data_IF_924133173383
#
_entry.id   IF_924133173383
#
_cell.length_a   1.000
_cell.length_b   1.000
_cell.length_c   1.000
_cell.angle_alpha   90.00
_cell.angle_beta   90.00
_cell.angle_gamma   90.00
#
_symmetry.space_group_name_H-M   'P 1'
#
loop_
_entity.id
_entity.type
_entity.pdbx_description
1 polymer ?
#
# COMPACT_ATOMS: atom_id res chain seq x y z
N UNK A 1 50.81 5.53 -40.69
CA UNK A 1 50.30 4.88 -40.12
C UNK A 1 49.73 5.30 -38.55
N UNK A 2 49.33 5.90 -37.97
CA UNK A 2 48.69 6.60 -36.64
C UNK A 2 47.91 5.25 -36.11
N UNK A 3 48.60 4.55 -35.45
CA UNK A 3 47.17 3.89 -34.84
C UNK A 3 46.26 4.48 -33.60
N UNK A 4 45.19 4.70 -34.17
CA UNK A 4 44.33 5.75 -33.37
C UNK A 4 43.75 4.23 -32.33
N UNK A 5 44.50 4.17 -30.90
CA UNK A 5 44.14 3.20 -29.89
C UNK A 5 42.90 4.23 -29.23
N UNK A 6 42.20 3.92 -29.45
CA UNK A 6 40.36 4.42 -29.33
C UNK A 6 40.29 3.64 -28.33
N UNK A 7 40.53 4.52 -26.85
CA UNK A 7 40.48 4.31 -25.73
C UNK A 7 39.42 3.90 -25.07
N UNK A 8 38.39 2.69 -25.39
CA UNK A 8 37.16 2.33 -25.22
C UNK A 8 37.36 2.44 -23.16
N UNK A 9 36.66 3.59 -23.23
CA UNK A 9 35.46 3.87 -21.29
C UNK A 9 35.16 2.37 -21.47
N UNK A 10 35.89 1.96 -20.11
CA UNK A 10 35.02 1.05 -19.63
C UNK A 10 33.67 0.98 -19.03
N UNK A 11 32.64 0.05 -19.55
CA UNK A 11 31.44 -0.03 -19.48
C UNK A 11 31.02 0.57 -17.78
N UNK A 12 29.73 1.27 -18.07
CA UNK A 12 29.35 2.00 -16.80
C UNK A 12 28.81 1.37 -15.80
N UNK A 13 28.72 0.84 -14.90
CA UNK A 13 27.62 -0.09 -14.20
C UNK A 13 26.35 0.29 -13.46
N UNK A 14 25.52 -0.42 -12.99
CA UNK A 14 24.04 -0.21 -12.60
C UNK A 14 24.23 -0.65 -11.24
N UNK A 15 23.42 0.41 -10.30
CA UNK A 15 23.72 -0.31 -8.88
C UNK A 15 22.11 -0.06 -8.36
N UNK A 16 22.09 -0.92 -7.61
CA UNK A 16 20.54 -1.38 -7.03
C UNK A 16 20.42 -1.38 -5.35
N UNK A 17 19.69 -0.28 -4.92
CA UNK A 17 19.63 -0.53 -3.38
C UNK A 17 18.31 -0.51 -3.11
N UNK A 18 17.86 -1.00 -1.74
CA UNK A 18 16.57 -1.03 -1.34
C UNK A 18 17.02 -0.06 0.26
N UNK A 19 16.17 0.97 0.05
CA UNK A 19 15.66 1.45 1.84
C UNK A 19 14.40 1.69 2.49
N UNK A 20 14.20 1.63 3.51
CA UNK A 20 12.93 1.60 4.32
C UNK A 20 12.79 0.29 5.06
N UNK A 21 11.60 0.22 5.02
CA UNK A 21 11.27 -1.44 5.09
C UNK A 21 10.83 -2.25 4.39
N UNK A 22 10.64 -3.79 4.59
CA UNK A 22 10.32 -4.82 3.39
C UNK A 22 9.41 -4.62 2.91
N UNK A 23 8.98 -4.88 1.56
CA UNK A 23 7.51 -4.88 0.91
C UNK A 23 7.67 -6.12 0.19
N UNK A 24 6.40 -6.88 -0.44
CA UNK A 24 6.24 -8.17 -1.07
C UNK A 24 6.57 -7.42 -2.80
N UNK A 25 7.51 -7.83 -3.50
CA UNK A 25 7.87 -7.58 -4.75
C UNK A 25 9.14 -6.71 -4.67
N UNK A 26 9.78 -6.79 -3.98
CA UNK A 26 11.38 -5.78 -3.98
C UNK A 26 11.92 -6.61 -4.69
N UNK A 27 12.24 -8.24 -4.23
CA UNK A 27 12.88 -9.09 -5.71
C UNK A 27 12.46 -9.45 -6.84
N UNK A 28 11.02 -9.09 -7.05
CA UNK A 28 10.71 -8.94 -8.51
C UNK A 28 11.40 -7.64 -9.44
N UNK A 29 11.72 -6.35 -8.44
CA UNK A 29 11.79 -5.24 -9.35
C UNK A 29 13.36 -5.37 -9.45
N UNK A 30 14.17 -6.28 -8.44
CA UNK A 30 15.64 -6.56 -8.26
C UNK A 30 16.12 -7.57 -9.50
N UNK A 31 14.86 -8.43 -9.70
CA UNK A 31 14.97 -9.22 -11.05
C UNK A 31 15.15 -8.81 -12.23
N UNK A 32 14.06 -7.88 -12.18
CA UNK A 32 13.77 -7.51 -13.46
C UNK A 32 14.71 -6.33 -13.89
N UNK A 33 14.97 -5.39 -13.37
CA UNK A 33 15.85 -4.42 -13.31
C UNK A 33 17.23 -5.21 -13.77
N UNK A 34 17.91 -6.20 -13.20
CA UNK A 34 19.24 -6.59 -13.72
C UNK A 34 18.96 -7.69 -14.92
N UNK A 35 17.80 -8.57 -14.88
CA UNK A 35 17.59 -8.74 -16.28
C UNK A 35 17.80 -8.29 -17.43
N UNK A 36 17.32 -6.61 -17.30
CA UNK A 36 17.36 -6.21 -18.32
C UNK A 36 18.53 -5.08 -18.59
N UNK A 37 19.41 -4.65 -17.45
CA UNK A 37 20.35 -4.38 -17.52
C UNK A 37 21.55 -5.19 -18.53
N UNK A 38 21.51 -6.40 -17.81
CA UNK A 38 22.30 -7.33 -19.11
C UNK A 38 22.37 -7.52 -20.18
N UNK A 39 21.00 -7.89 -20.71
CA UNK A 39 20.69 -7.90 -21.73
C UNK A 39 21.11 -6.72 -22.52
N UNK A 40 21.15 -5.47 -22.48
CA UNK A 40 21.89 -4.12 -22.49
C UNK A 40 23.37 -3.98 -22.93
N UNK A 41 23.88 -5.19 -22.17
CA UNK A 41 25.24 -5.17 -22.03
C UNK A 41 25.82 -4.46 -20.32
N UNK A 42 25.19 -3.88 -19.87
CA UNK A 42 25.66 -3.24 -18.56
C UNK A 42 25.65 -4.09 -17.23
N UNK A 43 26.72 -4.28 -16.20
CA UNK A 43 27.01 -5.05 -15.33
C UNK A 43 26.13 -4.27 -14.22
N UNK A 44 25.51 -5.09 -13.26
CA UNK A 44 24.55 -4.85 -12.38
C UNK A 44 25.24 -4.95 -11.01
N UNK A 45 25.34 -3.96 -10.02
CA UNK A 45 25.62 -4.00 -8.33
C UNK A 45 24.29 -3.99 -7.59
N UNK A 46 24.30 -5.05 -6.68
CA UNK A 46 23.53 -4.92 -5.55
C UNK A 46 24.24 -4.49 -4.56
N UNK A 47 23.64 -3.28 -4.20
CA UNK A 47 24.34 -2.55 -2.54
C UNK A 47 23.83 -2.78 -1.67
N UNK A 48 24.28 -3.66 -0.54
CA UNK A 48 24.01 -4.47 0.29
C UNK A 48 22.96 -3.61 1.46
N UNK A 49 22.26 -3.60 2.02
CA UNK A 49 21.62 -3.18 3.28
C UNK A 49 21.48 -1.98 3.23
N UNK A 50 20.63 -1.35 1.65
CA UNK A 50 20.66 0.14 1.54
C UNK A 50 21.65 0.80 1.29
N UNK A 51 21.76 2.43 1.92
CA UNK A 51 22.45 3.20 1.84
C UNK A 51 23.38 2.74 3.22
N UNK A 52 23.23 2.02 4.23
CA UNK A 52 23.96 1.73 5.66
C UNK A 52 25.85 1.92 5.32
N UNK A 53 26.22 1.32 4.10
CA UNK A 53 27.57 0.75 4.30
C UNK A 53 28.25 2.07 3.15
N UNK A 54 27.37 2.34 2.13
CA UNK A 54 28.06 3.24 1.46
C UNK A 54 28.02 4.67 1.79
N UNK A 55 27.37 4.97 2.54
CA UNK A 55 27.01 6.35 3.18
C UNK A 55 28.07 6.55 4.60
N UNK A 56 29.07 5.58 4.73
CA UNK A 56 30.29 5.57 5.83
C UNK A 56 31.70 5.25 4.30
N UNK A 57 31.47 4.97 3.28
CA UNK A 57 32.51 5.19 2.22
C UNK A 57 32.94 3.94 1.95
N UNK A 58 32.14 2.72 2.38
CA UNK A 58 32.55 1.22 2.93
C UNK A 58 32.14 0.60 1.39
N UNK A 59 32.45 0.30 0.22
CA UNK A 59 32.31 -0.17 -0.66
C UNK A 59 32.25 -2.20 -0.98
N UNK A 60 32.63 -2.55 0.37
CA UNK A 60 32.81 -3.91 0.19
C UNK A 60 31.36 -4.66 0.49
N UNK A 61 30.59 -3.78 0.85
CA UNK A 61 29.22 -4.99 0.77
C UNK A 61 28.52 -4.28 -0.09
N UNK A 62 29.09 -5.00 -1.41
CA UNK A 62 28.44 -5.29 -2.69
C UNK A 62 27.98 -6.85 -3.61
N UNK A 63 26.87 -6.87 -4.30
CA UNK A 63 26.67 -8.37 -4.94
C UNK A 63 26.70 -8.11 -6.52
N UNK A 64 27.48 -8.77 -6.74
CA UNK A 64 26.94 -8.76 -8.09
C UNK A 64 26.15 -9.36 -8.58
N UNK A 65 24.92 -9.03 -9.27
CA UNK A 65 23.87 -9.61 -9.84
C UNK A 65 23.82 -9.80 -11.46
N UNK A 66 23.57 -11.11 -11.51
CA UNK A 66 23.66 -12.23 -12.40
C UNK A 66 22.15 -12.62 -13.31
N UNK A 67 22.19 -12.95 -14.31
CA UNK A 67 20.42 -13.59 -14.44
C UNK A 67 20.20 -14.85 -13.71
N UNK A 68 21.41 -15.79 -13.41
CA UNK A 68 21.26 -17.20 -12.71
C UNK A 68 20.66 -17.11 -11.70
N UNK A 69 21.51 -15.63 -10.71
CA UNK A 69 21.44 -15.50 -9.59
C UNK A 69 19.85 -14.90 -8.98
N UNK A 70 19.50 -13.96 -10.20
CA UNK A 70 18.30 -13.32 -9.87
C UNK A 70 16.73 -13.79 -10.75
N UNK A 71 16.99 -14.91 -11.63
CA UNK A 71 16.03 -15.46 -12.51
C UNK A 71 14.75 -15.82 -11.97
N UNK A 72 14.93 -16.42 -10.37
CA UNK A 72 14.04 -16.77 -9.77
C UNK A 72 14.00 -16.27 -8.00
N UNK A 73 13.93 -14.85 -8.01
CA UNK A 73 13.58 -14.48 -7.00
C UNK A 73 12.39 -13.60 -6.86
N UNK A 74 11.89 -13.60 -7.99
CA UNK A 74 11.09 -12.49 -8.22
C UNK A 74 9.51 -12.94 -7.47
N UNK A 75 9.35 -14.28 -7.52
CA UNK A 75 8.11 -14.78 -6.50
C UNK A 75 7.97 -14.90 -4.67
N UNK A 76 9.44 -14.31 -4.56
CA UNK A 76 9.86 -14.33 -2.86
C UNK A 76 9.71 -12.91 -2.45
N UNK A 77 8.97 -13.35 -1.30
CA UNK A 77 9.08 -12.05 -0.43
C UNK A 77 10.49 -11.48 0.45
N UNK A 78 10.86 -10.21 0.82
CA UNK A 78 12.20 -10.21 1.43
C UNK A 78 12.72 -9.18 0.75
N UNK A 79 14.30 -8.84 0.85
CA UNK A 79 14.91 -8.52 -0.44
C UNK A 79 16.43 -9.09 -0.44
N UNK A 80 16.05 -9.44 -1.79
CA UNK A 80 17.67 -10.19 -2.07
C UNK A 80 19.09 -9.60 -1.37
N UNK A 81 19.40 -8.38 -1.29
CA UNK A 81 20.23 -7.59 -1.09
C UNK A 81 19.93 -6.83 0.12
N UNK A 82 19.08 -7.33 1.15
CA UNK A 82 19.02 -6.85 1.92
C UNK A 82 18.42 -5.25 2.04
N UNK A 83 17.97 -5.01 3.66
CA UNK A 83 17.51 -3.39 3.70
C UNK A 83 17.85 -2.50 5.00
N UNK A 84 17.94 -1.63 4.77
CA UNK A 84 18.26 -0.79 6.10
C UNK A 84 17.12 0.66 6.02
N UNK A 85 17.22 1.39 7.39
CA UNK A 85 16.43 2.70 7.27
C UNK A 85 17.60 3.18 7.62
N UNK A 86 18.66 3.41 6.93
CA UNK A 86 19.84 4.54 6.94
C UNK A 86 19.05 5.73 5.94
N UNK A 87 19.36 7.10 6.80
CA UNK A 87 19.58 8.25 6.05
C UNK A 87 20.96 9.00 6.08
N UNK A 88 21.10 8.89 4.68
CA UNK A 88 22.45 9.65 4.32
C UNK A 88 21.86 11.25 4.54
N UNK A 89 21.05 11.82 4.08
CA UNK A 89 20.57 13.19 4.13
C UNK A 89 20.49 13.97 5.81
N UNK A 90 20.91 13.31 6.59
CA UNK A 90 21.23 13.56 8.54
C UNK A 90 22.38 14.51 8.25
N UNK A 91 23.49 14.09 7.44
CA UNK A 91 24.85 14.55 7.11
C UNK A 91 25.23 14.76 5.81
N UNK A 92 25.72 15.62 5.23
CA UNK A 92 26.30 16.07 4.00
C UNK A 92 27.64 15.30 3.82
N UNK A 93 28.46 14.87 4.74
CA UNK A 93 29.65 14.31 4.04
C UNK A 93 29.13 12.62 4.18
N UNK A 94 27.88 12.23 5.45
CA UNK A 94 27.15 10.79 4.57
C UNK A 94 27.00 10.69 3.17
N UNK A 95 26.01 11.94 2.51
CA UNK A 95 25.83 11.98 1.12
C UNK A 95 26.87 12.01 0.19
N UNK A 96 27.87 12.79 0.57
CA UNK A 96 28.91 13.27 -0.52
C UNK A 96 29.58 11.53 -0.61
N UNK A 97 30.03 11.13 0.55
CA UNK A 97 30.38 9.63 0.99
C UNK A 97 29.58 8.69 0.06
N UNK A 98 28.05 8.47 -0.38
CA UNK A 98 27.30 7.79 -1.12
C UNK A 98 27.42 8.22 -2.57
N UNK A 99 27.62 9.30 -2.70
CA UNK A 99 28.35 9.53 -4.07
C UNK A 99 29.59 9.30 -4.48
N UNK A 100 30.46 9.44 -3.46
CA UNK A 100 31.82 9.12 -3.90
C UNK A 100 31.99 7.86 -3.65
N UNK A 101 31.56 6.40 -3.21
CA UNK A 101 31.36 5.27 -3.65
C UNK A 101 30.93 4.92 -4.48
N UNK A 102 29.48 5.19 -4.64
CA UNK A 102 29.25 4.93 -6.36
C UNK A 102 30.20 5.22 -7.33
N UNK A 103 30.57 6.50 -7.28
CA UNK A 103 31.47 6.74 -8.19
C UNK A 103 33.40 5.77 -8.44
N UNK A 104 33.70 5.07 -7.44
CA UNK A 104 34.50 4.37 -7.07
C UNK A 104 33.92 2.83 -7.54
N UNK A 105 32.48 2.72 -7.45
CA UNK A 105 32.17 1.84 -7.88
C UNK A 105 32.19 1.36 -9.88
N UNK A 106 32.55 2.42 -10.27
CA UNK A 106 32.16 2.66 -11.64
C UNK A 106 31.05 2.95 -11.92
N UNK A 107 29.66 3.27 -10.86
CA UNK A 107 27.90 3.50 -11.80
C UNK A 107 27.91 4.96 -11.80
N UNK A 108 27.10 4.80 -12.54
CA UNK A 108 26.47 5.99 -13.53
C UNK A 108 25.27 5.62 -13.53
N UNK A 109 24.20 4.71 -13.01
CA UNK A 109 23.13 4.52 -13.02
C UNK A 109 22.74 3.82 -11.74
N UNK A 110 22.12 4.63 -11.31
CA UNK A 110 21.29 4.23 -9.72
C UNK A 110 20.07 4.00 -9.51
N UNK A 111 19.48 2.49 -8.87
CA UNK A 111 18.11 2.44 -9.01
C UNK A 111 17.96 2.10 -7.53
N UNK A 112 16.53 3.00 -7.00
CA UNK A 112 16.60 3.23 -5.51
C UNK A 112 14.86 2.72 -5.17
N UNK A 113 14.84 1.82 -4.50
CA UNK A 113 13.57 0.67 -4.39
C UNK A 113 13.30 1.21 -2.70
N UNK A 114 11.51 1.97 -2.19
CA UNK A 114 11.90 2.43 -1.21
C UNK A 114 10.63 2.99 -1.09
N UNK A 115 10.33 3.54 0.00
CA UNK A 115 9.15 4.92 0.39
C UNK A 115 9.61 5.99 0.47
N UNK A 116 8.89 6.85 0.68
CA UNK A 116 8.99 8.63 0.41
C UNK A 116 10.25 9.08 1.20
N UNK A 117 10.96 8.55 2.25
CA UNK A 117 12.67 8.81 2.93
C UNK A 117 13.43 8.40 2.25
N UNK A 118 12.99 7.22 1.23
CA UNK A 118 14.51 6.76 0.19
C UNK A 118 14.17 7.68 -1.08
N UNK A 119 12.86 7.95 -1.27
CA UNK A 119 12.72 8.82 -2.55
C UNK A 119 13.28 9.85 -2.63
N UNK A 120 13.49 10.86 -1.08
CA UNK A 120 14.21 12.60 -1.11
C UNK A 120 15.42 11.81 -0.74
N UNK A 121 16.16 10.98 -0.46
CA UNK A 121 17.49 10.55 -0.23
C UNK A 121 17.72 10.08 -1.59
N UNK A 122 17.46 9.38 -2.79
CA UNK A 122 17.25 9.57 -4.05
C UNK A 122 17.82 10.76 -4.65
N UNK A 123 16.68 11.50 -4.48
CA UNK A 123 16.91 13.28 -5.04
C UNK A 123 17.91 13.63 -4.63
N UNK A 124 18.04 13.87 -3.54
CA UNK A 124 19.64 13.90 -3.01
C UNK A 124 20.73 13.89 -3.47
N UNK A 125 21.05 12.46 -3.66
CA UNK A 125 21.91 11.79 -3.93
C UNK A 125 21.88 12.21 -5.55
N UNK A 126 21.22 12.30 -6.52
CA UNK A 126 21.15 12.62 -7.53
C UNK A 126 21.65 14.45 -8.01
N UNK A 127 20.67 15.33 -7.01
CA UNK A 127 21.30 16.74 -6.99
C UNK A 127 22.88 16.95 -6.60
N UNK A 128 23.51 15.79 -5.79
CA UNK A 128 24.55 16.16 -5.56
C UNK A 128 25.94 15.21 -6.54
N UNK A 129 25.16 14.33 -7.27
CA UNK A 129 25.99 14.14 -8.64
C UNK A 129 25.91 14.71 -9.26
N UNK A 130 25.45 15.39 -10.07
CA UNK A 130 25.76 16.62 -10.78
C UNK A 130 25.54 16.40 -12.12
N UNK A 131 24.84 15.08 -12.65
CA UNK A 131 24.69 14.58 -13.88
C UNK A 131 25.62 13.22 -14.15
N UNK A 132 27.12 13.05 -13.10
CA UNK A 132 27.90 11.88 -12.86
C UNK A 132 26.88 10.90 -13.26
N UNK A 133 25.97 10.63 -12.17
CA UNK A 133 25.25 9.46 -11.67
C UNK A 133 23.44 9.97 -12.24
N UNK A 134 23.07 9.33 -13.01
CA UNK A 134 21.67 9.19 -12.96
C UNK A 134 21.10 8.33 -12.05
N UNK A 135 19.94 8.97 -11.53
CA UNK A 135 18.64 8.19 -10.61
C UNK A 135 17.78 8.10 -10.65
N UNK A 136 16.86 6.71 -10.21
CA UNK A 136 15.48 6.83 -10.58
C UNK A 136 15.14 5.84 -9.15
N UNK A 137 14.03 5.80 -9.03
CA UNK A 137 13.25 5.62 -7.86
C UNK A 137 12.20 4.74 -7.97
N UNK A 138 12.03 3.73 -7.32
CA UNK A 138 10.88 2.56 -7.75
C UNK A 138 9.96 2.77 -6.12
N UNK A 139 9.33 2.98 -6.70
CA UNK A 139 8.26 3.75 -5.63
C UNK A 139 7.28 2.11 -4.31
N UNK A 140 8.37 1.86 -3.15
CA UNK A 140 7.67 0.71 -2.81
C UNK A 140 6.85 1.35 -1.12
N UNK A 141 5.90 0.42 -0.70
CA UNK A 141 5.33 0.89 0.86
C UNK A 141 4.06 0.13 0.24
N UNK A 142 3.60 -0.93 1.62
CA UNK A 142 2.86 -1.22 1.83
C UNK A 142 1.43 -0.47 2.14
N UNK A 143 1.88 0.71 2.71
CA UNK A 143 0.71 1.42 3.33
C UNK A 143 0.31 2.51 2.28
N UNK A 144 0.23 2.54 1.10
CA UNK A 144 -0.12 3.03 -0.13
C UNK A 144 -0.16 4.09 0.12
N UNK A 145 0.91 5.35 1.04
CA UNK A 145 1.00 6.79 1.03
C UNK A 145 1.41 7.60 0.29
N UNK A 146 2.22 7.30 -0.94
CA UNK A 146 2.86 7.85 -1.89
C UNK A 146 2.07 8.42 -2.61
N UNK A 147 2.02 9.54 -3.04
CA UNK A 147 1.61 10.75 -3.88
C UNK A 147 1.69 10.44 -5.27
N UNK A 148 0.91 9.38 -5.65
CA UNK A 148 1.07 8.31 -7.01
C UNK A 148 -0.24 9.15 -7.29
N UNK A 149 -0.37 9.23 -9.07
CA UNK A 149 -2.24 9.42 -9.26
C UNK A 149 -3.25 8.62 -9.07
N UNK A 150 -4.54 9.30 -9.33
CA UNK A 150 -5.55 8.25 -8.44
C UNK A 150 -5.65 7.10 -9.15
N UNK A 151 -6.14 6.28 -8.57
CA UNK A 151 -6.21 4.49 -9.01
C UNK A 151 -4.83 3.75 -9.09
N UNK A 152 -3.71 4.24 -8.64
CA UNK A 152 -2.61 3.94 -9.05
C UNK A 152 -1.67 3.28 -7.21
N UNK A 153 -1.54 2.31 -7.22
CA UNK A 153 -1.36 1.99 -5.96
C UNK A 153 0.27 1.58 -5.86
N UNK A 154 0.97 1.94 -4.91
CA UNK A 154 2.80 1.56 -4.23
C UNK A 154 2.27 -0.37 -4.09
N UNK A 155 3.31 -1.09 -4.75
CA UNK A 155 3.99 -2.01 -5.13
C UNK A 155 3.75 -2.50 -3.74
N UNK A 156 3.37 -3.69 -3.31
CA UNK A 156 3.62 -4.61 -1.88
C UNK A 156 2.09 -4.26 -1.29
N UNK A 157 1.24 -3.19 -1.66
CA UNK A 157 0.39 -2.97 -1.31
C UNK A 157 -1.08 -3.53 -1.31
N UNK A 158 -1.08 -4.36 -2.62
CA UNK A 158 -2.07 -5.29 -2.74
C UNK A 158 -1.79 -6.71 -2.22
N UNK A 159 -0.76 -7.25 -2.03
CA UNK A 159 -0.24 -8.08 -1.36
C UNK A 159 -0.28 -8.15 0.08
N UNK A 160 -0.28 -7.01 0.92
CA UNK A 160 -0.24 -6.59 1.95
C UNK A 160 -2.25 -6.47 2.77
N UNK A 161 -2.49 -6.42 1.81
CA UNK A 161 -3.72 -6.41 2.13
C UNK A 161 -4.33 -7.49 1.95
N UNK A 162 -3.76 -8.27 0.63
CA UNK A 162 -4.18 -9.73 0.74
C UNK A 162 -4.47 -10.44 2.15
N UNK A 163 -2.78 -10.44 2.49
CA UNK A 163 -2.12 -11.57 3.79
C UNK A 163 -3.39 -11.18 4.90
N UNK A 164 -3.53 -9.69 5.38
CA UNK A 164 -3.93 -8.61 6.24
C UNK A 164 -5.75 -9.64 5.99
N UNK A 165 -6.33 -9.63 4.83
CA UNK A 165 -7.74 -10.35 4.88
C UNK A 165 -7.69 -11.49 5.32
N UNK A 166 -6.49 -12.25 4.47
CA UNK A 166 -6.69 -13.83 5.52
C UNK A 166 -7.11 -14.22 6.95
N UNK A 167 -5.81 -13.52 7.51
CA UNK A 167 -5.57 -13.33 8.36
C UNK A 167 -7.12 -12.55 9.53
N UNK A 168 -7.67 -11.36 8.99
CA UNK A 168 -8.79 -11.04 9.74
C UNK A 168 -10.08 -11.84 9.50
N UNK A 169 -10.11 -12.36 7.96
CA UNK A 169 -11.20 -13.60 8.60
C UNK A 169 -11.57 -14.86 9.30
N UNK A 170 -10.13 -15.23 9.71
CA UNK A 170 -10.24 -16.22 10.46
C UNK A 170 -10.21 -15.77 11.78
N UNK A 171 -9.78 -14.28 12.06
CA UNK A 171 -10.29 -13.74 13.34
C UNK A 171 -11.69 -13.35 13.36
N UNK A 172 -12.55 -13.39 12.60
CA UNK A 172 -13.88 -12.89 12.29
C UNK A 172 -14.30 -14.35 12.91
N UNK A 173 -14.06 -15.51 12.13
CA UNK A 173 -14.54 -17.11 12.46
C UNK A 173 -14.17 -17.63 13.79
N UNK A 174 -13.17 -17.42 14.46
CA UNK A 174 -12.61 -17.50 15.77
C UNK A 174 -13.53 -16.58 16.85
N UNK A 175 -13.39 -14.92 16.54
CA UNK A 175 -14.59 -14.05 17.10
C UNK A 175 -16.21 -14.45 17.39
N UNK A 176 -17.10 -15.17 16.07
CA UNK A 176 -18.13 -16.12 15.98
C UNK A 176 -18.40 -16.99 16.76
N UNK A 177 -17.18 -18.25 17.11
CA UNK A 177 -17.29 -19.14 18.27
C UNK A 177 -17.03 -19.62 19.09
N UNK A 178 -16.25 -17.72 19.38
CA UNK A 178 -15.80 -18.00 21.02
C UNK A 178 -16.68 -16.68 21.66
N UNK A 179 -17.56 -16.09 21.20
CA UNK A 179 -18.12 -14.89 21.34
C UNK A 179 -17.49 -13.94 22.31
N UNK A 180 -16.30 -13.53 21.57
CA UNK A 180 -15.13 -12.64 21.64
C UNK A 180 -15.03 -11.07 20.50
N UNK A 181 -14.51 -10.08 21.25
CA UNK A 181 -14.26 -9.15 19.98
C UNK A 181 -12.36 -9.21 19.88
N UNK A 182 -12.18 -9.08 18.55
CA UNK A 182 -10.73 -8.56 18.26
C UNK A 182 -10.48 -7.11 17.64
N UNK A 183 -9.25 -6.49 18.32
CA UNK A 183 -8.86 -5.21 18.15
C UNK A 183 -7.81 -5.42 17.09
N UNK A 184 -7.89 -5.09 15.83
CA UNK A 184 -7.15 -5.33 15.23
C UNK A 184 -6.20 -4.09 14.84
N UNK A 185 -4.71 -3.67 15.26
CA UNK A 185 -4.29 -2.33 15.07
C UNK A 185 -3.11 -2.79 13.62
N UNK A 186 -3.40 -2.09 12.67
CA UNK A 186 -3.03 -2.60 11.14
C UNK A 186 -1.80 -1.47 11.05
N UNK A 187 -0.74 -1.75 10.59
CA UNK A 187 0.69 -1.01 9.85
C UNK A 187 -0.21 -0.23 8.97
N UNK A 188 0.32 0.78 8.33
CA UNK A 188 0.22 2.15 7.58
C UNK A 188 0.55 3.40 7.93
N UNK A 189 1.17 3.34 8.78
CA UNK A 189 1.85 4.96 8.93
C UNK A 189 0.83 5.74 9.71
N UNK A 190 0.71 6.98 8.80
CA UNK A 190 0.24 7.93 8.90
C UNK A 190 -1.52 7.86 8.44
N UNK A 191 -1.36 6.37 6.79
CA UNK A 191 -2.44 6.76 6.34
C UNK A 191 -3.48 5.60 6.43
N UNK A 192 -4.63 5.91 6.29
CA UNK A 192 -5.63 4.71 6.92
C UNK A 192 -5.57 3.84 5.89
N UNK A 193 -4.98 3.76 4.37
CA UNK A 193 -5.47 2.55 3.08
C UNK A 193 -5.50 1.23 3.58
N UNK A 194 -4.19 0.99 4.23
CA UNK A 194 -4.22 -0.51 4.52
C UNK A 194 -5.07 -0.92 5.44
N UNK A 195 -5.63 -0.52 6.47
CA UNK A 195 -6.44 -0.88 7.62
C UNK A 195 -8.09 -0.65 7.03
N UNK A 196 -8.04 0.19 6.15
CA UNK A 196 -9.29 0.55 5.11
C UNK A 196 -9.48 -0.84 4.24
N UNK A 197 -8.38 -0.86 3.43
CA UNK A 197 -8.79 -2.12 2.10
C UNK A 197 -8.78 -3.17 3.02
N UNK A 198 -8.40 -3.58 3.94
CA UNK A 198 -8.26 -5.13 4.45
C UNK A 198 -9.34 -5.05 5.61
N UNK A 199 -10.18 -4.37 6.29
CA UNK A 199 -11.35 -4.26 7.04
C UNK A 199 -12.38 -4.26 5.67
N UNK A 200 -12.63 -3.46 4.98
CA UNK A 200 -13.43 -3.65 3.56
C UNK A 200 -13.74 -4.62 3.10
N UNK A 201 -12.18 -5.29 2.91
CA UNK A 201 -12.27 -6.28 1.52
C UNK A 201 -12.39 -7.90 2.45
N UNK A 202 -12.20 -8.31 3.99
CA UNK A 202 -12.85 -8.73 4.83
C UNK A 202 -13.85 -8.65 5.25
N UNK A 203 -14.86 -7.73 5.55
CA UNK A 203 -16.21 -7.67 5.86
C UNK A 203 -15.89 -7.28 7.26
N UNK A 204 -15.12 -6.93 7.91
CA UNK A 204 -15.01 -6.56 9.56
C UNK A 204 -15.99 -5.57 9.98
N UNK A 205 -16.64 -5.96 11.39
CA UNK A 205 -17.43 -5.25 11.87
C UNK A 205 -17.44 -4.06 11.80
N UNK A 206 -16.22 -3.23 11.71
CA UNK A 206 -16.01 -1.83 11.53
C UNK A 206 -14.20 -1.26 11.70
N UNK A 207 -14.26 -0.66 11.00
CA UNK A 207 -12.56 0.19 10.53
C UNK A 207 -12.74 1.37 11.48
N UNK A 208 -11.84 2.03 11.51
CA UNK A 208 -11.69 3.37 12.11
C UNK A 208 -9.86 3.91 11.45
N UNK A 209 -9.74 4.85 11.19
CA UNK A 209 -9.07 5.46 10.42
C UNK A 209 -8.41 6.96 10.78
N UNK A 210 -7.55 7.32 10.74
CA UNK A 210 -7.36 9.02 11.24
C UNK A 210 -7.96 9.75 10.56
N UNK A 211 -8.04 9.45 9.23
CA UNK A 211 -9.04 10.51 7.95
C UNK A 211 -10.00 10.92 8.49
N UNK A 212 -10.97 9.93 9.31
CA UNK A 212 -12.44 9.94 9.57
C UNK A 212 -12.46 11.33 10.64
N UNK A 213 -11.56 11.65 11.21
CA UNK A 213 -11.75 12.94 12.27
C UNK A 213 -10.72 14.00 11.69
N UNK A 214 -11.72 15.20 11.69
CA UNK A 214 -11.34 16.31 11.04
C UNK A 214 -10.57 17.50 12.26
N UNK A 215 -10.93 16.87 13.43
CA UNK A 215 -9.50 17.55 14.67
C UNK A 215 -8.69 17.00 14.19
N UNK A 216 -7.37 18.38 14.47
CA UNK A 216 -5.76 18.28 14.54
C UNK A 216 -5.76 16.97 15.23
N UNK A 217 -6.38 17.10 16.72
CA UNK A 217 -6.07 15.67 17.84
C UNK A 217 -7.21 14.97 18.14
N UNK A 218 -6.87 13.84 18.63
CA UNK A 218 -8.34 12.90 18.87
C UNK A 218 -8.19 12.90 19.93
N UNK A 219 -9.00 13.17 20.64
CA UNK A 219 -9.28 12.36 22.32
C UNK A 219 -9.50 10.79 22.39
N UNK A 220 -9.23 10.05 23.09
CA UNK A 220 -8.90 8.73 23.40
C UNK A 220 -10.41 8.36 23.43
N UNK A 221 -11.07 9.18 24.79
CA UNK A 221 -12.54 9.04 24.44
C UNK A 221 -13.47 8.73 23.64
N UNK A 222 -13.17 9.34 22.57
CA UNK A 222 -13.82 9.52 20.96
C UNK A 222 -14.01 8.27 20.50
N UNK A 223 -12.79 7.43 20.35
CA UNK A 223 -12.59 6.51 19.46
C UNK A 223 -12.96 5.31 20.90
N UNK A 224 -12.75 4.80 22.37
CA UNK A 224 -13.68 4.57 22.97
C UNK A 224 -14.98 4.62 23.13
N UNK A 225 -15.44 5.55 22.64
CA UNK A 225 -17.08 5.52 22.39
C UNK A 225 -17.52 4.95 21.28
N UNK A 226 -16.86 5.43 20.38
CA UNK A 226 -17.18 4.75 19.09
C UNK A 226 -17.33 3.10 19.22
N UNK A 227 -16.28 2.64 19.79
CA UNK A 227 -15.67 1.37 19.96
C UNK A 227 -17.29 0.82 21.08
N UNK A 228 -17.50 1.48 21.71
CA UNK A 228 -18.77 0.99 23.13
C UNK A 228 -19.91 0.68 22.48
N UNK A 229 -19.77 2.00 21.48
CA UNK A 229 -21.08 2.35 21.07
C UNK A 229 -21.48 0.77 20.14
N UNK A 230 -20.38 0.55 19.21
CA UNK A 230 -21.00 -0.46 18.16
C UNK A 230 -20.74 -1.38 18.80
N UNK A 231 -20.08 -2.18 20.21
CA UNK A 231 -20.48 -2.88 20.77
C UNK A 231 -21.85 -3.53 21.44
N UNK A 232 -22.36 -2.05 22.16
CA UNK A 232 -23.65 -2.04 22.71
C UNK A 232 -24.59 -2.37 20.98
N UNK A 233 -24.65 -1.68 20.45
CA UNK A 233 -25.66 -2.19 19.02
C UNK A 233 -25.47 -3.39 18.53
N UNK A 234 -24.38 -4.22 18.74
CA UNK A 234 -24.36 -5.71 18.21
C UNK A 234 -24.60 -6.06 19.46
N UNK A 235 -24.01 -6.24 20.48
CA UNK A 235 -25.09 -6.58 21.67
C UNK A 235 -26.98 -6.64 21.79
N UNK A 236 -27.16 -6.01 21.69
CA UNK A 236 -28.85 -5.31 21.16
C UNK A 236 -29.11 -6.49 20.14
N UNK A 237 -28.65 -7.00 19.04
CA UNK A 237 -28.97 -7.54 18.33
C UNK A 237 -28.57 -8.93 18.48
N UNK A 238 -27.64 -9.79 19.99
CA UNK A 238 -27.86 -10.87 20.30
C UNK A 238 -26.38 -11.27 19.62
N UNK A 239 -25.66 -10.75 19.46
CA UNK A 239 -23.98 -10.68 18.83
C UNK A 239 -22.92 -10.42 19.84
N UNK A 240 -22.76 -11.15 20.55
CA UNK A 240 -21.43 -10.60 21.43
C UNK A 240 -19.88 -10.49 20.96
N UNK A 241 -20.05 -10.66 19.43
CA UNK A 241 -18.75 -10.94 18.54
C UNK A 241 -18.48 -9.79 17.65
N UNK A 242 -17.35 -9.38 17.63
CA UNK A 242 -16.87 -8.45 16.24
C UNK A 242 -15.38 -8.40 16.21
N UNK A 243 -14.83 -8.37 14.93
CA UNK A 243 -13.33 -7.53 14.47
C UNK A 243 -13.57 -6.07 14.14
N UNK A 244 -12.97 -5.37 15.16
CA UNK A 244 -12.47 -3.86 14.89
C UNK A 244 -11.12 -4.11 14.31
N UNK A 245 -11.10 -3.16 13.03
CA UNK A 245 -9.53 -2.57 12.21
C UNK A 245 -9.42 -1.04 12.80
N UNK A 246 -8.37 -1.07 12.98
CA UNK A 246 -7.67 0.27 13.67
C UNK A 246 -5.95 0.19 13.38
N UNK A 247 -6.24 1.33 12.37
CA UNK A 247 -5.09 1.84 11.30
C UNK A 247 -4.46 2.56 12.55
N UNK A 248 -2.79 1.85 12.74
CA UNK A 248 -1.97 2.37 13.44
C UNK A 248 -1.40 4.19 13.86
N UNK A 249 -2.02 4.98 12.78
CA UNK A 249 -1.69 5.84 12.42
C UNK A 249 -2.57 6.97 13.83
N UNK A 250 -3.62 6.46 14.35
CA UNK A 250 -4.80 6.81 14.71
C UNK A 250 -3.76 7.53 16.16
N UNK A 251 -2.79 6.64 16.22
CA UNK A 251 -2.15 7.00 17.36
C UNK A 251 -0.93 8.60 17.35
N UNK A 252 -0.86 9.24 16.36
CA UNK A 252 -0.07 10.31 16.06
C UNK A 252 -0.88 11.31 15.77
N UNK A 253 -2.43 11.00 16.12
CA UNK A 253 -3.60 11.66 16.05
C UNK A 253 -3.88 12.37 17.50
N UNK A 254 -3.76 11.07 18.20
CA UNK A 254 -4.14 11.51 19.98
C UNK A 254 -3.75 12.73 20.43
N UNK A 255 -4.72 13.11 21.12
CA UNK A 255 -4.48 14.20 22.16
C UNK A 255 -2.74 13.71 22.79
N UNK A 256 -2.22 14.70 23.26
CA UNK A 256 -0.60 14.28 23.83
C UNK A 256 -0.80 14.01 25.22
N UNK A 257 -1.87 14.78 26.04
CA UNK A 257 -2.35 14.30 27.37
C UNK A 257 -2.61 12.89 27.16
N UNK A 258 -3.06 12.48 26.77
CA UNK A 258 -4.09 10.98 26.48
C UNK A 258 -2.23 9.98 25.82
N UNK A 259 -1.89 10.75 25.79
CA UNK A 259 -0.22 10.08 25.30
C UNK A 259 0.81 9.84 26.73
N UNK A 260 0.72 10.31 27.80
CA UNK A 260 1.59 10.17 28.30
C UNK A 260 2.58 8.93 28.46
N UNK A 261 1.75 7.63 28.24
CA UNK A 261 2.20 7.18 28.30
C UNK A 261 3.55 6.58 27.13
N UNK A 262 3.27 7.39 26.06
CA UNK A 262 4.48 7.31 24.80
C UNK A 262 5.47 8.11 24.82
N UNK A 263 5.61 8.64 25.77
CA UNK A 263 6.96 9.59 25.92
C UNK A 263 8.36 8.62 25.81
N UNK A 264 8.13 7.56 26.12
CA UNK A 264 9.27 7.10 26.53
C UNK A 264 9.56 4.98 24.52
N UNK A 265 9.19 6.23 23.69
CA UNK A 265 8.82 5.14 22.43
C UNK A 265 9.85 5.75 21.45
N UNK A 266 11.22 4.50 21.44
CA UNK A 266 12.06 5.14 20.05
C UNK A 266 11.14 5.35 18.58
N UNK A 267 12.48 6.98 18.60
CA UNK A 267 11.92 6.95 17.35
C UNK A 267 12.97 6.51 15.92
N UNK A 268 12.64 6.05 14.81
CA UNK A 268 13.59 5.49 13.72
C UNK A 268 14.29 6.53 13.33
N UNK A 269 15.47 6.08 12.52
CA UNK A 269 16.48 7.41 11.93
C UNK A 269 15.97 8.38 10.77
N UNK A 270 14.72 8.40 10.70
CA UNK A 270 14.00 9.52 10.13
C UNK A 270 13.12 10.24 11.06
N UNK A 271 13.34 10.32 12.50
CA UNK A 271 12.37 10.96 14.07
C UNK A 271 10.89 10.34 13.71
N UNK A 272 10.88 9.44 12.92
CA UNK A 272 9.46 8.51 12.99
C UNK A 272 9.10 7.80 14.25
N UNK A 273 7.85 7.88 14.92
CA UNK A 273 7.49 7.09 15.64
C UNK A 273 7.23 5.59 15.09
N UNK A 274 7.98 4.55 16.19
CA UNK A 274 7.81 3.65 15.67
C UNK A 274 6.57 2.37 16.30
N UNK A 275 5.47 3.19 15.59
CA UNK A 275 3.91 3.32 15.34
C UNK A 275 3.43 1.32 15.97
N UNK A 276 4.23 0.44 15.32
CA UNK A 276 3.71 -0.83 15.13
C UNK A 276 4.54 -1.22 16.70
N UNK A 277 5.01 -0.87 17.53
CA UNK A 277 5.89 -0.94 18.90
C UNK A 277 4.71 -0.76 19.92
N UNK A 278 4.12 0.43 19.65
CA UNK A 278 2.56 0.91 20.77
C UNK A 278 1.66 -0.13 21.07
N UNK A 279 1.45 -0.64 22.00
CA UNK A 279 0.70 -1.21 22.26
C UNK A 279 -0.99 -0.66 22.46
N UNK A 280 -1.44 -0.14 21.39
CA UNK A 280 -2.83 0.83 21.19
C UNK A 280 -4.06 -0.09 21.26
N UNK A 281 -3.63 -1.28 20.81
CA UNK A 281 -4.91 -2.06 20.76
C UNK A 281 -4.73 -2.84 22.57
N UNK A 282 -4.30 -2.74 22.91
CA UNK A 282 -4.23 -3.16 24.52
C UNK A 282 -5.15 -1.77 24.73
N UNK A 283 -4.25 -0.72 25.24
CA UNK A 283 -5.03 0.65 25.95
C UNK A 283 -6.33 0.91 24.91
N UNK A 284 -6.70 0.68 23.73
CA UNK A 284 -8.31 0.46 23.85
C UNK A 284 -9.00 -0.28 24.23
N UNK A 285 -8.85 -0.81 24.29
CA UNK A 285 -8.99 -2.67 24.99
C UNK A 285 -9.52 -2.49 26.40
N UNK A 286 -8.19 -1.78 26.91
CA UNK A 286 -8.62 -1.53 28.57
C UNK A 286 -9.63 -0.39 29.03
N UNK A 287 -9.92 0.57 28.22
CA UNK A 287 -10.78 1.81 28.44
C UNK A 287 -11.77 1.26 27.87
N UNK A 288 -11.83 0.59 26.93
CA UNK A 288 -13.37 -0.07 26.40
C UNK A 288 -14.05 -0.78 27.48
N UNK A 289 -13.37 -1.61 28.33
CA UNK A 289 -13.80 -2.91 29.01
C UNK A 289 -14.03 -2.00 30.08
N UNK A 290 -13.45 -1.02 30.34
CA UNK A 290 -13.32 -0.44 31.48
C UNK A 290 -14.51 0.61 30.97
N UNK A 291 -14.85 1.38 30.60
CA UNK A 291 -16.79 2.00 30.13
C UNK A 291 -18.03 0.60 29.85
N UNK A 292 -17.23 -0.10 29.29
CA UNK A 292 -18.42 -1.01 29.13
C UNK A 292 -19.25 -2.20 30.74
N UNK A 293 -17.94 -1.63 31.49
CA UNK A 293 -18.62 -2.12 33.31
C UNK A 293 -19.68 -1.24 33.55
N UNK A 294 -19.12 -0.05 33.31
CA UNK A 294 -19.92 1.24 34.35
C UNK A 294 -21.98 1.07 33.33
N UNK A 295 -21.81 0.81 32.18
CA UNK A 295 -22.94 -0.03 31.94
C UNK A 295 -23.56 -1.67 32.48
N UNK A 296 -22.45 -2.13 33.39
CA UNK A 296 -22.82 -3.68 33.44
C UNK A 296 -22.78 -4.47 32.52
N UNK A 297 -22.39 -4.35 31.42
CA UNK A 297 -21.49 -5.06 30.35
C UNK A 297 -20.84 -5.27 30.63
N UNK A 298 -20.73 -6.82 29.89
CA UNK A 298 -19.03 -7.53 29.55
C UNK A 298 -18.46 -8.12 28.02
N UNK A 299 -17.81 -7.71 27.98
CA UNK A 299 -17.28 -8.52 26.52
C UNK A 299 -15.70 -8.94 26.51
N UNK A 300 -15.52 -10.14 26.47
CA UNK A 300 -14.12 -10.29 25.90
C UNK A 300 -13.40 -9.53 24.84
N UNK A 301 -12.46 -8.99 24.89
CA UNK A 301 -11.38 -8.68 23.87
C UNK A 301 -10.14 -8.72 23.40
N UNK A 302 -9.47 -9.36 22.64
CA UNK A 302 -8.06 -9.58 22.39
C UNK A 302 -7.83 -8.47 21.61
N UNK A 303 -6.62 -7.73 22.09
CA UNK A 303 -5.82 -7.22 21.01
C UNK A 303 -4.67 -7.89 20.05
N UNK A 304 -4.79 -7.57 18.64
CA UNK A 304 -3.77 -7.94 17.92
C UNK A 304 -3.09 -7.01 17.19
N UNK A 305 -2.05 -7.05 17.02
CA UNK A 305 -1.21 -6.07 15.93
C UNK A 305 -0.82 -7.47 14.74
N UNK A 306 -1.05 -6.58 13.36
CA UNK A 306 -0.87 -7.25 12.13
C UNK A 306 0.18 -5.85 11.22
N UNK A 307 0.97 -6.55 10.95
CA UNK A 307 2.43 -5.78 9.95
C UNK A 307 3.51 -6.27 9.24
N UNK A 308 4.21 -6.75 10.79
CA UNK A 308 5.56 -7.50 10.25
C UNK A 308 5.41 -8.26 9.39
N UNK A 309 4.07 -9.44 9.80
CA UNK A 309 4.08 -10.65 8.60
C UNK A 309 3.13 -9.93 7.43
N UNK A 310 2.82 -9.04 6.94
CA UNK A 310 2.42 -8.72 6.04
C UNK A 310 3.55 -8.20 5.26
N UNK A 311 4.43 -7.67 5.22
CA UNK A 311 5.74 -7.11 4.54
C UNK A 311 6.76 -8.17 3.98
N UNK A 312 6.47 -9.40 4.50
CA UNK A 312 7.74 -10.06 3.81
C UNK A 312 6.75 -11.11 2.98
N UNK A 313 5.61 -11.54 3.34
CA UNK A 313 4.93 -12.55 2.23
C UNK A 313 5.49 -12.41 0.93
N UNK A 314 5.36 -13.53 0.24
CA UNK A 314 5.22 -13.74 -0.97
C UNK A 314 4.48 -12.94 -1.80
N UNK A 315 4.66 -12.29 -2.80
CA UNK A 315 4.08 -11.06 -3.90
C UNK A 315 2.83 -12.31 -4.15
N UNK A 316 1.71 -11.50 -4.25
CA UNK A 316 0.70 -12.22 -5.19
C UNK A 316 0.87 -11.52 -6.24
N UNK A 317 0.08 -12.32 -7.75
CA UNK A 317 0.29 -12.35 -8.76
C UNK A 317 0.06 -10.60 -9.43
N UNK A 318 -0.36 -9.89 -8.95
CA UNK A 318 -0.86 -8.44 -8.88
C UNK A 318 0.67 -7.55 -9.20
N UNK A 319 0.91 -8.02 -7.78
CA UNK A 319 2.37 -7.20 -7.49
C UNK A 319 3.20 -8.04 -8.32
N UNK A 320 3.52 -9.24 -8.18
CA UNK A 320 4.98 -9.94 -9.10
C UNK A 320 4.90 -9.11 -10.51
N UNK A 321 3.87 -9.29 -11.31
CA UNK A 321 3.66 -8.84 -12.54
C UNK A 321 3.54 -6.76 -12.56
N UNK A 322 3.22 -5.96 -11.95
CA UNK A 322 3.19 -5.00 -11.62
C UNK A 322 4.97 -4.51 -11.14
N UNK A 323 5.27 -4.97 -10.42
CA UNK A 323 7.18 -4.62 -10.09
C UNK A 323 8.24 -5.23 -10.76
N UNK A 324 7.84 -6.13 -12.27
CA UNK A 324 8.88 -6.89 -12.93
C UNK A 324 8.79 -5.30 -13.83
N UNK A 325 7.01 -4.82 -14.26
CA UNK A 325 7.12 -3.46 -15.17
C UNK A 325 7.70 -2.47 -14.68
N UNK A 326 7.74 -2.37 -13.48
CA UNK A 326 8.91 -1.30 -12.71
C UNK A 326 9.73 -1.24 -13.00
N UNK A 327 10.31 -2.50 -12.61
CA UNK A 327 11.92 -2.94 -12.96
C UNK A 327 12.47 -2.94 -13.56
N UNK A 328 11.57 -3.14 -15.11
CA UNK A 328 12.19 -3.18 -16.31
C UNK A 328 12.13 -1.74 -16.55
N UNK A 329 10.94 -0.39 -16.71
CA UNK A 329 10.69 0.33 -16.72
C UNK A 329 12.13 1.36 -15.80
N UNK A 330 12.18 0.71 -14.78
CA UNK A 330 13.36 1.56 -14.32
C UNK A 330 14.98 1.75 -14.86
N UNK A 331 15.51 0.29 -15.21
CA UNK A 331 16.75 0.33 -15.93
C UNK A 331 16.41 0.53 -17.35
N UNK A 332 15.92 0.38 -18.36
CA UNK A 332 15.40 1.29 -19.43
C UNK A 332 15.63 2.61 -19.49
N UNK A 333 14.43 3.28 -18.74
CA UNK A 333 14.76 5.07 -18.79
C UNK A 333 16.15 5.22 -18.36
N UNK A 334 17.06 4.62 -17.57
CA UNK A 334 18.33 4.67 -16.65
C UNK A 334 19.27 4.93 -18.40
N UNK A 335 19.40 3.28 -18.88
CA UNK A 335 19.82 3.02 -20.37
C UNK A 335 19.41 3.72 -21.32
N UNK A 336 18.39 4.09 -21.65
CA UNK A 336 18.26 5.78 -22.71
C UNK A 336 18.21 6.98 -22.04
N UNK A 337 19.40 7.03 -21.10
CA UNK A 337 19.55 8.38 -20.74
C UNK A 337 18.34 9.49 -19.77
N UNK A 338 17.41 8.87 -19.18
CA UNK A 338 16.66 9.26 -18.26
C UNK A 338 17.32 9.43 -16.97
N UNK A 339 16.86 10.61 -16.11
CA UNK A 339 17.58 10.94 -14.68
C UNK A 339 16.47 11.40 -13.99
N UNK A 340 16.60 11.49 -12.83
CA UNK A 340 15.84 12.61 -12.01
C UNK A 340 14.51 11.95 -12.14
N UNK A 341 13.68 11.09 -12.03
CA UNK A 341 12.40 10.43 -11.47
C UNK A 341 12.08 9.33 -10.76
N UNK A 342 10.66 9.29 -10.10
CA UNK A 342 10.24 8.34 -9.58
C UNK A 342 9.32 7.07 -10.93
N UNK A 343 9.79 6.13 -11.16
CA UNK A 343 8.96 5.09 -12.24
C UNK A 343 7.44 4.78 -11.63
N UNK A 344 6.23 5.16 -12.87
CA UNK A 344 5.27 4.56 -12.47
C UNK A 344 4.78 3.98 -13.92
N UNK A 345 3.70 3.42 -13.63
CA UNK A 345 2.96 2.49 -14.71
C UNK A 345 1.19 3.54 -14.78
N UNK A 346 1.00 4.19 -15.81
CA UNK A 346 -0.07 4.60 -15.54
C UNK A 346 -1.07 4.42 -16.95
N UNK A 347 -2.32 3.65 -16.79
CA UNK A 347 -3.07 2.75 -17.96
C UNK A 347 -2.44 1.76 -18.78
N UNK A 348 -1.68 1.12 -18.07
CA UNK A 348 -0.42 0.20 -18.71
C UNK A 348 0.51 0.72 -19.71
N UNK A 349 0.72 2.05 -19.66
CA UNK A 349 2.21 2.86 -19.99
C UNK A 349 3.04 3.52 -19.16
N UNK A 350 4.56 3.24 -19.09
CA UNK A 350 5.53 4.02 -18.42
C UNK A 350 5.37 5.39 -18.79
N UNK A 351 4.77 6.19 -17.24
CA UNK A 351 4.61 7.40 -17.22
C UNK A 351 6.13 7.99 -15.97
N UNK A 352 7.28 8.50 -16.39
CA UNK A 352 7.75 9.10 -15.26
C UNK A 352 7.46 10.29 -14.03
N UNK A 353 7.89 10.47 -13.23
CA UNK A 353 7.32 11.12 -12.69
C UNK A 353 8.96 11.93 -11.88
N UNK A 354 8.81 13.48 -12.28
CA UNK A 354 9.99 13.67 -11.89
C UNK A 354 10.37 14.14 -10.46
N UNK A 355 11.65 14.37 -9.98
CA UNK A 355 11.59 14.45 -8.52
C UNK A 355 10.74 15.65 -8.30
N UNK A 356 11.04 16.58 -8.97
CA UNK A 356 10.72 18.24 -9.31
C UNK A 356 9.33 17.96 -8.92
N UNK A 357 8.77 17.50 -9.59
CA UNK A 357 7.12 17.32 -9.47
C UNK A 357 6.21 16.83 -8.47
N UNK A 358 6.98 16.25 -7.67
CA UNK A 358 6.45 15.23 -6.67
C UNK A 358 6.90 15.99 -5.07
N UNK A 359 7.69 17.01 -5.24
CA UNK A 359 8.27 17.44 -4.17
C UNK A 359 6.99 18.71 -3.51
N UNK A 360 6.84 18.72 -2.23
CA UNK A 360 6.28 19.66 -1.97
C UNK A 360 7.02 20.80 -1.55
N UNK A 361 6.32 22.10 -2.18
CA UNK A 361 7.08 23.18 -1.83
C UNK A 361 7.39 24.04 -0.81
N UNK A 362 6.89 23.04 0.27
CA UNK A 362 6.36 23.67 1.43
C UNK A 362 7.34 22.95 2.38
N UNK A 363 7.18 21.71 2.52
CA UNK A 363 8.01 20.93 3.36
C UNK A 363 9.19 20.05 3.15
N UNK A 364 9.49 20.55 1.76
CA UNK A 364 10.40 20.07 0.94
C UNK A 364 10.44 18.39 0.95
N UNK A 365 9.48 17.52 1.26
CA UNK A 365 9.30 16.55 1.32
C UNK A 365 8.17 16.09 0.36
N UNK A 366 8.54 14.58 -0.06
CA UNK A 366 7.25 13.98 -1.12
C UNK A 366 6.11 14.15 -0.21
N UNK A 367 4.91 14.63 -0.57
CA UNK A 367 3.53 14.80 -0.09
C UNK A 367 3.00 13.06 0.15
N UNK A 368 2.56 13.16 1.47
CA UNK A 368 1.45 11.84 1.94
C UNK A 368 0.22 11.70 1.01
N UNK A 369 0.43 10.94 0.43
CA UNK A 369 -1.56 10.41 0.24
C UNK A 369 -2.48 9.78 1.58
N UNK A 370 -3.56 10.30 1.79
CA UNK A 370 -4.35 10.34 2.91
C UNK A 370 -5.50 9.64 2.14
N UNK A 371 -6.48 8.76 2.88
CA UNK A 371 -7.61 8.33 2.14
C UNK A 371 -8.67 9.22 2.26
N UNK A 372 -9.24 9.41 0.78
CA UNK A 372 -10.03 10.52 0.57
C UNK A 372 -11.30 9.98 1.26
N UNK A 373 -12.12 10.57 2.35
CA UNK A 373 -12.95 10.01 2.92
C UNK A 373 -14.48 10.59 2.14
N UNK A 374 -14.27 11.42 1.39
CA UNK A 374 -15.79 11.98 0.28
C UNK A 374 -15.74 10.98 -1.43
N UNK A 375 -14.63 9.96 -1.40
CA UNK A 375 -14.50 9.42 -2.37
C UNK A 375 -15.24 7.94 -1.89
N UNK A 376 -16.64 7.39 -2.95
CA UNK A 376 -17.41 6.56 -3.26
C UNK A 376 -16.81 5.38 -2.40
N UNK A 377 -15.62 5.33 -2.33
CA UNK A 377 -14.40 4.16 -2.06
C UNK A 377 -14.76 3.79 -0.47
N UNK A 378 -14.51 5.07 0.32
CA UNK A 378 -14.63 5.47 1.84
C UNK A 378 -16.19 5.15 2.00
N UNK A 379 -16.67 5.74 1.50
CA UNK A 379 -18.14 5.99 1.86
C UNK A 379 -18.65 4.82 1.37
N UNK A 380 -18.69 3.79 0.75
CA UNK A 380 -19.44 2.86 0.51
C UNK A 380 -18.99 1.84 2.10
N UNK A 381 -17.86 2.04 1.92
CA UNK A 381 -17.18 1.10 3.01
C UNK A 381 -17.61 1.76 4.44
N UNK A 382 -18.05 2.63 4.82
CA UNK A 382 -18.35 3.32 6.13
C UNK A 382 -20.03 2.60 6.02
N UNK A 383 -20.92 2.59 5.09
CA UNK A 383 -22.05 1.91 5.27
C UNK A 383 -21.93 0.62 5.62
N UNK A 384 -21.20 -0.49 4.87
CA UNK A 384 -21.07 -1.18 5.97
C UNK A 384 -20.61 -1.91 7.28
N UNK A 385 -20.22 -0.78 7.79
CA UNK A 385 -19.55 -0.76 9.46
C UNK A 385 -20.35 -0.45 10.08
N UNK A 386 -20.49 -1.74 11.34
CA UNK A 386 -21.53 -1.69 12.11
C UNK A 386 -20.87 -0.24 13.53
N UNK A 387 -21.72 0.98 13.04
CA UNK A 387 -21.17 1.79 14.20
C UNK A 387 -22.55 2.75 14.75
N UNK A 388 -22.43 3.38 15.35
CA UNK A 388 -23.95 4.43 15.80
C UNK A 388 -23.79 5.62 15.08
N UNK A 389 -25.43 5.98 14.09
CA UNK A 389 -25.59 6.48 12.92
C UNK A 389 -26.61 7.55 13.36
N UNK A 390 -26.67 8.68 12.88
CA UNK A 390 -28.01 9.68 13.43
C UNK A 390 -29.23 8.78 13.11
N UNK A 391 -29.73 7.95 11.93
CA UNK A 391 -30.54 6.83 11.88
C UNK A 391 -30.83 6.18 13.00
N UNK A 392 -29.94 6.32 14.17
CA UNK A 392 -30.37 5.26 15.12
C UNK A 392 -30.48 5.56 16.09
N UNK A 393 -30.33 7.76 16.31
CA UNK A 393 -31.04 8.46 17.18
C UNK A 393 -32.33 8.85 16.82
N UNK A 394 -32.55 8.79 15.10
CA UNK A 394 -34.13 9.41 15.06
C UNK A 394 -35.15 8.25 14.76
N UNK A 395 -34.52 7.12 15.07
CA UNK A 395 -35.53 6.09 15.45
C UNK A 395 -35.49 5.78 16.88
N UNK A 396 -37.22 6.25 17.28
CA UNK A 396 -37.51 5.97 18.60
C UNK A 396 -37.17 4.06 19.13
N UNK A 397 -37.69 3.42 18.40
CA UNK A 397 -37.28 2.08 18.42
C UNK A 397 -35.93 1.38 18.85
N UNK A 398 -35.13 2.38 17.67
CA UNK A 398 -33.84 1.55 17.96
C UNK A 398 -32.98 2.42 18.64
N UNK A 399 -33.38 3.57 19.26
CA UNK A 399 -32.33 3.92 20.70
C UNK A 399 -33.12 3.47 21.60
N UNK A 400 -34.33 3.16 21.75
CA UNK A 400 -34.82 2.49 23.44
C UNK A 400 -34.38 0.96 23.47
N UNK A 401 -33.82 0.49 22.28
CA UNK A 401 -33.30 -1.11 21.70
C UNK A 401 -32.12 -1.09 23.12
N UNK A 402 -31.19 -0.21 21.94
CA UNK A 402 -29.67 0.38 22.76
C UNK A 402 -29.46 0.97 23.99
N UNK A 403 -30.70 2.03 24.29
CA UNK A 403 -30.47 2.36 25.73
C UNK A 403 -30.59 1.20 26.56
N UNK A 404 -31.83 0.07 26.26
CA UNK A 404 -31.94 -1.12 27.22
C UNK A 404 -31.17 -1.75 27.56
N UNK A 405 -30.18 -1.84 26.21
CA UNK A 405 -28.85 -3.11 26.39
C UNK A 405 -27.99 -2.31 26.81
N UNK A 406 -28.06 -1.25 27.15
CA UNK A 406 -27.02 -0.96 27.75
C UNK A 406 -27.25 -0.18 29.53
N UNK A 407 -28.37 -0.64 29.49
CA UNK A 407 -29.24 -0.27 31.29
C UNK A 407 -29.50 1.59 31.31
N UNK A 408 -29.84 2.38 30.73
CA UNK A 408 -29.51 3.83 31.13
C UNK A 408 -30.75 4.01 30.42
N UNK A 409 -31.35 4.84 30.64
CA UNK A 409 -32.28 6.04 29.97
C UNK A 409 -32.15 6.32 28.36
N UNK A 410 -33.00 6.64 27.98
CA UNK A 410 -32.84 6.88 26.61
C UNK A 410 -32.04 8.55 26.37
N UNK A 411 -32.60 9.49 27.12
CA UNK A 411 -31.49 10.70 27.14
C UNK A 411 -30.45 10.59 27.70
N UNK A 412 -30.03 9.85 28.61
CA UNK A 412 -28.61 9.41 29.12
C UNK A 412 -27.81 8.29 27.92
N UNK A 413 -28.41 8.34 27.15
CA UNK A 413 -27.80 7.38 26.28
C UNK A 413 -27.40 8.44 24.84
N UNK A 414 -28.60 8.94 24.52
CA UNK A 414 -28.44 10.01 23.78
C UNK A 414 -27.31 11.08 24.18
N UNK A 415 -27.45 11.83 25.46
CA UNK A 415 -26.39 12.91 25.48
C UNK A 415 -24.88 12.02 25.83
N UNK A 416 -24.35 10.79 26.26
CA UNK A 416 -23.60 9.75 26.10
C UNK A 416 -23.11 9.93 24.94
N UNK A 417 -23.62 9.39 23.60
CA UNK A 417 -23.02 9.05 22.45
C UNK A 417 -23.34 9.48 20.98
N UNK A 418 -24.51 10.44 21.22
CA UNK A 418 -25.16 11.22 19.91
C UNK A 418 -23.50 11.90 19.12
N UNK A 419 -22.87 12.49 20.18
CA UNK A 419 -21.66 13.40 19.62
C UNK A 419 -20.74 12.59 18.15
N UNK A 420 -20.94 11.32 18.63
CA UNK A 420 -20.22 10.44 18.28
C UNK A 420 -21.05 10.10 16.83
N UNK A 421 -22.20 10.24 16.57
CA UNK A 421 -22.96 10.06 15.00
C UNK A 421 -22.79 11.59 14.53
N UNK A 422 -23.18 12.70 15.20
CA UNK A 422 -23.00 13.70 14.57
C UNK A 422 -21.96 13.76 14.17
N UNK A 423 -20.95 13.98 14.54
CA UNK A 423 -19.27 13.97 14.35
C UNK A 423 -18.94 12.92 12.91
N UNK A 424 -20.10 11.99 12.76
CA UNK A 424 -19.87 11.05 11.94
C UNK A 424 -19.35 11.76 9.72
N UNK A 425 -18.73 11.39 9.67
CA UNK A 425 -18.45 12.37 7.92
C UNK A 425 -18.79 11.08 7.05
N UNK A 426 -19.79 10.27 7.17
CA UNK A 426 -20.66 9.57 6.37
C UNK A 426 -21.31 10.00 5.83
N UNK A 427 -21.81 10.50 4.41
CA UNK A 427 -22.73 10.63 3.44
C UNK A 427 -22.91 9.17 2.55
N UNK A 428 -24.31 9.34 2.35
CA UNK A 428 -25.19 8.85 1.03
C UNK A 428 -24.35 9.25 -0.35
N UNK A 429 -23.35 7.79 -0.85
CA UNK A 429 -23.27 8.89 -2.13
C UNK A 429 -23.89 9.06 -3.31
N UNK A 430 -24.20 9.82 -3.91
CA UNK A 430 -24.63 10.61 -4.56
C UNK A 430 -24.53 9.50 -5.96
N UNK A 431 -25.21 8.60 -6.50
CA UNK A 431 -24.99 7.57 -7.17
C UNK A 431 -26.30 8.22 -8.60
N UNK A 432 -26.98 9.37 -8.89
CA UNK A 432 -27.69 9.85 -9.35
C UNK A 432 -27.34 9.27 -11.13
N UNK A 433 -28.23 8.82 -12.23
CA UNK A 433 -27.56 8.28 -13.22
C UNK A 433 -27.04 9.45 -14.05
N UNK A 434 -28.55 10.52 -13.94
CA UNK A 434 -27.98 11.73 -14.71
C UNK A 434 -27.07 12.26 -14.41
N UNK A 435 -26.71 12.10 -13.15
CA UNK A 435 -25.07 13.19 -13.66
C UNK A 435 -24.06 12.33 -13.64
N UNK A 436 -24.08 11.05 -14.45
CA UNK A 436 -23.34 10.07 -15.84
C UNK A 436 -24.10 9.66 -16.45
N UNK A 437 -23.88 11.01 -17.81
CA UNK A 437 -24.48 10.87 -18.82
C UNK A 437 -23.65 9.52 -19.55
N UNK A 438 -24.06 8.54 -20.43
CA UNK A 438 -23.94 8.04 -20.92
C UNK A 438 -23.13 8.40 -22.35
N UNK A 439 -21.99 8.98 -22.62
CA UNK A 439 -21.24 8.87 -23.55
C UNK A 439 -21.64 7.66 -24.71
N UNK A 440 -22.62 8.04 -25.55
CA UNK A 440 -22.82 7.60 -26.87
C UNK A 440 -21.85 8.17 -27.24
N UNK A 441 -20.66 6.36 -27.68
CA UNK A 441 -19.94 6.73 -28.80
C UNK A 441 -21.03 6.18 -30.29
N UNK A 442 -20.56 7.23 -30.59
CA UNK A 442 -21.25 7.31 -31.96
C UNK A 442 -20.94 5.66 -32.83
N UNK A 443 -21.84 4.83 -32.69
CA UNK A 443 -21.63 3.95 -33.70
C UNK A 443 -21.45 4.21 -34.96
N UNK A 444 -19.88 4.00 -35.20
CA UNK A 444 -20.03 4.22 -36.85
C UNK A 444 -20.60 3.18 -37.72
N UNK A 445 -21.46 3.76 -38.19
CA UNK A 445 -22.36 2.94 -38.95
C UNK A 445 -21.48 3.28 -40.35
N UNK A 446 -20.74 1.89 -40.31
CA UNK A 446 -20.05 2.19 -41.46
C UNK A 446 -20.85 1.36 -42.50
N UNK A 447 -21.74 2.09 -43.52
CA UNK A 447 -22.41 1.70 -44.50
C UNK A 447 -21.53 0.39 -44.98
N UNK A 448 -21.89 -0.36 -44.92
CA UNK A 448 -21.61 -1.77 -45.44
C UNK A 448 -22.27 -1.49 -47.10
N UNK A 449 -21.48 -1.00 -47.81
CA UNK A 449 -21.67 -0.35 -49.38
C UNK A 449 -21.78 -2.35 -50.05
N UNK A 450 -22.61 -2.31 -50.33
CA UNK A 450 -23.34 -3.10 -50.95
C UNK A 450 -22.50 -3.43 -52.31
N UNK A 451 -21.35 -4.07 -52.25
CA UNK A 451 -20.74 -4.20 -53.42
C UNK A 451 -21.29 -6.00 -53.36
N UNK A 452 -21.77 -5.85 -54.45
CA UNK A 452 -22.33 -6.92 -55.27
C UNK A 452 -21.93 -8.58 -55.00
N UNK A 453 -22.61 -9.31 -54.22
CA UNK A 453 -22.43 -11.18 -53.96
C UNK A 453 -23.00 -11.15 -55.44
N UNK A 454 -22.33 -11.30 -56.33
CA UNK A 454 -22.80 -12.53 -57.33
C UNK A 454 -22.02 -13.91 -56.75
N UNK A 455 -22.70 -14.73 -55.88
CA UNK A 455 -21.73 -16.07 -55.55
C UNK A 455 -22.61 -16.88 -57.06
N UNK A 456 -21.49 -17.25 -57.85
CA UNK A 456 -21.69 -17.98 -58.40
C UNK A 456 -21.63 -20.04 -57.55
N UNK A 457 -22.82 -20.21 -58.29
CA UNK A 457 -22.88 -21.94 -57.82
C UNK A 457 -21.99 -22.51 -58.01
N UNK A 458 -21.34 -23.58 -56.80
CA UNK A 458 -20.30 -24.04 -56.80
C UNK A 458 -21.26 -25.51 -57.12
N UNK A 459 -20.94 -26.25 -58.12
CA UNK A 459 -21.85 -27.58 -58.08
C UNK A 459 -21.02 -28.86 -57.24
N UNK A 460 -22.03 -29.36 -56.76
CA UNK A 460 -21.63 -30.48 -55.68
C UNK A 460 -21.17 -31.57 -56.55
N UNK A 461 -20.15 -31.90 -56.69
CA UNK A 461 -19.79 -33.33 -56.86
C UNK A 461 -19.29 -34.67 -56.01
N UNK A 462 -20.19 -35.49 -55.12
CA UNK A 462 -20.18 -36.36 -54.49
C UNK A 462 -19.22 -37.47 -55.05
N UNK A 463 -17.94 -38.37 -54.77
CA UNK A 463 -17.28 -39.19 -54.78
C UNK A 463 -18.20 -40.04 -54.17
N UNK A 464 -18.59 -41.13 -55.27
CA UNK A 464 -18.94 -42.28 -54.81
C UNK A 464 -18.24 -43.41 -53.87
N UNK A 465 -18.62 -43.97 -52.75
CA UNK A 465 -18.40 -45.03 -51.78
C UNK A 465 -17.77 -46.10 -52.79
N UNK A 466 -16.87 -46.81 -53.15
CA UNK A 466 -16.57 -48.46 -53.14
C UNK A 466 -16.24 -48.86 -52.11
N UNK A 467 -16.20 -49.80 -51.27
CA UNK A 467 -15.71 -50.49 -49.85
C UNK A 467 -15.19 -51.92 -50.71
N UNK A 468 -14.06 -51.86 -50.14
CA UNK A 468 -13.85 -53.55 -49.72
C UNK A 468 -13.28 -54.04 -48.77
N UNK A 469 -13.76 -54.57 -47.36
CA UNK A 469 -12.89 -55.15 -46.54
C UNK A 469 -12.06 -56.06 -47.13
N UNK A 470 -11.15 -55.88 -45.51
CA UNK A 470 -9.98 -57.14 -45.67
C UNK A 470 -10.00 -57.25 -43.53
N UNK A 471 -10.55 -58.38 -42.96
CA UNK A 471 -10.09 -58.81 -42.07
C UNK A 471 -8.45 -59.62 -41.89
N UNK A 472 -8.12 -59.01 -40.68
CA UNK A 472 -7.26 -60.33 -40.30
C UNK A 472 -5.60 -59.51 -39.92
N UNK A 473 -5.15 -59.53 -38.59
CA UNK A 473 -5.44 -60.30 -37.31
C UNK A 473 -4.82 -59.81 -36.17
#
# INVERSE_FOLDING_TARGET
MEEHHSMTVAPKNMAILVGGGPAPGINSVISAATIRGIIDGVDVLGIKDGFKWIMRGDISHIKELNIDNVSRIHFRGGSYIGIARENPTKDKKYLENVVTSLLRLNVDKLITIGGDDTAFSAMKVENLAAGRIRVVHVPKTIDNDLDLPHGICTFGFQTARHVGVNIVKNLMVDAQTTSRWYFVVSMGRKAGHLALGIGKSAGSTLTIIPEEFPEETIKLKKLVDILVGAIIKRLSSERPDGVAILAEGLVERLDPKDLEFLLNIERDAHDNIRLAEVNFGEILKFHVQDELKKFGLKATIVAKNIGYELRCSDPIPFDMEYTRDLGYCAAQFLIDGGNGAMISIQEGRFVPMYFNDIIDPLTKRTKVRMVDTQSEYYQISRRYMLRLTKEDFDDPHELAKYAATAGISLDAFRERFYYIAESDVWQMPDLNPNKFPRKINPVVNQEISDEENTVKPVSEKLPHETGKGKKTK
#
